data_IF_849995815137
#
_entry.id   IF_849995815137
#
_cell.length_a   1.000
_cell.length_b   1.000
_cell.length_c   1.000
_cell.angle_alpha   90.00
_cell.angle_beta   90.00
_cell.angle_gamma   90.00
#
_symmetry.space_group_name_H-M   'P 1'
#
loop_
_entity.id
_entity.type
_entity.pdbx_description
1 polymer ?
#
# COMPACT_ATOMS: atom_id res chain seq x y z
N UNK A 1 -11.92 -23.10 -10.86
CA UNK A 1 -12.09 -24.11 -11.76
C UNK A 1 -13.48 -24.84 -11.36
N UNK A 2 -12.82 -25.94 -10.28
CA UNK A 2 -13.53 -27.36 -9.92
C UNK A 2 -14.99 -26.72 -9.22
N UNK A 3 -15.31 -25.66 -8.26
CA UNK A 3 -16.04 -25.42 -7.70
C UNK A 3 -17.34 -24.32 -8.64
N UNK A 4 -16.42 -23.31 -9.63
CA UNK A 4 -17.38 -23.07 -10.59
C UNK A 4 -18.16 -23.85 -11.54
N UNK A 5 -17.70 -25.16 -11.73
CA UNK A 5 -18.21 -26.17 -12.23
C UNK A 5 -19.20 -26.85 -11.87
N UNK A 6 -19.78 -26.72 -10.70
CA UNK A 6 -20.48 -27.19 -9.74
C UNK A 6 -21.01 -26.47 -9.01
N UNK A 7 -20.90 -25.11 -9.25
CA UNK A 7 -21.94 -23.83 -8.56
C UNK A 7 -23.43 -23.69 -10.02
N UNK A 8 -24.26 -24.12 -9.31
CA UNK A 8 -25.29 -24.28 -10.02
C UNK A 8 -26.03 -22.45 -10.55
N UNK A 9 -25.00 -20.67 -10.46
CA UNK A 9 -25.55 -20.14 -10.63
C UNK A 9 -25.87 -19.26 -9.46
N UNK A 10 -26.15 -19.78 -8.59
CA UNK A 10 -26.45 -19.14 -7.33
C UNK A 10 -25.20 -18.25 -6.39
N UNK A 11 -24.37 -18.34 -6.53
CA UNK A 11 -23.08 -17.68 -6.47
C UNK A 11 -22.03 -17.06 -7.70
N UNK A 12 -21.97 -15.65 -7.47
CA UNK A 12 -21.37 -14.90 -8.60
C UNK A 12 -19.45 -16.21 -8.02
N UNK A 13 -18.86 -15.62 -9.44
CA UNK A 13 -17.07 -15.95 -9.00
C UNK A 13 -16.78 -15.28 -8.68
N UNK A 14 -16.74 -14.09 -7.81
CA UNK A 14 -16.16 -12.70 -7.18
C UNK A 14 -16.38 -13.42 -5.73
N UNK A 15 -17.84 -14.15 -5.43
CA UNK A 15 -18.73 -14.44 -4.05
C UNK A 15 -17.71 -15.49 -3.95
N UNK A 16 -17.76 -16.51 -4.52
CA UNK A 16 -17.12 -17.93 -4.00
C UNK A 16 -15.25 -17.75 -3.29
N UNK A 17 -15.10 -16.36 -4.40
CA UNK A 17 -13.17 -16.41 -4.15
C UNK A 17 -13.23 -15.61 -2.77
N UNK A 18 -14.18 -15.03 -2.63
CA UNK A 18 -14.13 -13.99 -1.63
C UNK A 18 -14.13 -14.55 -0.59
N UNK A 19 -15.70 -16.00 -0.57
CA UNK A 19 -15.61 -16.56 0.72
C UNK A 19 -14.58 -17.79 0.82
N UNK A 20 -13.96 -17.97 -0.01
CA UNK A 20 -12.88 -19.28 0.02
C UNK A 20 -11.63 -18.38 0.71
N UNK A 21 -11.25 -17.30 0.22
CA UNK A 21 -10.64 -16.37 0.43
C UNK A 21 -10.31 -16.24 2.07
N UNK A 22 -11.67 -16.02 2.83
CA UNK A 22 -11.62 -15.83 4.21
C UNK A 22 -11.63 -16.81 4.94
N UNK A 23 -11.89 -18.24 4.70
CA UNK A 23 -12.03 -19.52 4.88
C UNK A 23 -10.52 -20.26 5.04
N UNK A 24 -9.32 -19.71 4.23
CA UNK A 24 -8.19 -19.88 3.67
C UNK A 24 -7.32 -18.83 4.75
N UNK A 25 -7.81 -17.47 5.25
CA UNK A 25 -7.16 -16.75 6.18
C UNK A 25 -7.85 -17.30 7.53
N UNK A 26 -9.16 -17.28 7.79
CA UNK A 26 -9.22 -17.63 9.00
C UNK A 26 -8.82 -19.61 9.07
N UNK A 27 -8.27 -20.31 8.53
CA UNK A 27 -7.45 -21.78 8.64
C UNK A 27 -6.14 -21.73 8.86
N UNK A 28 -5.22 -20.30 8.33
CA UNK A 28 -4.18 -20.31 8.54
C UNK A 28 -3.75 -19.68 9.91
N UNK A 29 -4.61 -18.58 10.53
CA UNK A 29 -4.83 -18.17 11.39
C UNK A 29 -4.44 -19.03 12.60
N UNK A 30 -5.83 -20.34 12.44
CA UNK A 30 -5.77 -20.82 13.82
C UNK A 30 -4.45 -22.04 13.58
N UNK A 31 -3.80 -22.14 12.36
CA UNK A 31 -2.73 -23.20 12.00
C UNK A 31 -1.60 -22.56 12.65
N UNK A 32 -1.18 -21.40 12.13
CA UNK A 32 -0.25 -20.43 12.64
C UNK A 32 -0.68 -19.15 12.64
N UNK A 33 -0.69 -18.49 14.22
CA UNK A 33 -1.02 -17.10 13.90
C UNK A 33 0.05 -16.22 13.71
N UNK A 34 -0.08 -15.62 12.71
CA UNK A 34 0.57 -14.53 12.08
C UNK A 34 0.42 -13.22 12.24
N UNK A 35 0.65 -12.89 13.04
CA UNK A 35 0.65 -11.04 13.24
C UNK A 35 0.97 -10.35 11.98
N UNK A 36 0.07 -9.52 11.13
CA UNK A 36 0.14 -8.53 10.05
C UNK A 36 0.35 -6.81 11.22
N UNK A 37 1.49 -6.29 10.93
CA UNK A 37 1.53 -5.19 11.52
C UNK A 37 1.09 -4.33 10.42
N UNK A 38 0.72 -2.88 10.79
CA UNK A 38 0.56 -2.05 9.54
C UNK A 38 0.81 -0.67 9.92
N UNK A 39 0.71 0.40 8.77
CA UNK A 39 0.79 1.73 9.44
C UNK A 39 -0.56 2.36 9.41
N UNK A 40 -1.19 2.26 10.88
CA UNK A 40 -1.69 3.35 11.14
C UNK A 40 -2.62 4.95 10.68
N UNK A 41 -3.71 5.13 11.28
CA UNK A 41 -4.71 4.33 12.26
C UNK A 41 -5.90 3.26 11.69
N UNK A 42 -6.31 2.72 12.39
CA UNK A 42 -7.12 1.62 11.73
C UNK A 42 -8.48 2.14 11.39
N UNK A 43 -9.19 1.54 10.37
CA UNK A 43 -9.63 2.29 9.02
C UNK A 43 -8.97 2.64 8.02
N UNK A 44 -7.37 3.14 7.99
CA UNK A 44 -6.44 3.38 7.09
C UNK A 44 -6.81 2.58 5.88
N UNK A 45 -6.51 3.59 4.66
CA UNK A 45 -6.35 2.43 3.40
C UNK A 45 -4.90 1.36 3.32
N UNK A 46 -4.00 1.93 4.66
CA UNK A 46 -2.81 0.64 4.72
C UNK A 46 -3.61 -0.44 5.58
N UNK A 47 -4.93 -0.26 6.26
CA UNK A 47 -5.37 -1.28 6.89
C UNK A 47 -6.19 -2.22 5.73
N UNK A 48 -6.97 -1.44 5.09
CA UNK A 48 -7.45 -1.73 3.32
C UNK A 48 -6.64 -2.75 2.98
N UNK A 49 -5.32 -2.30 2.60
CA UNK A 49 -4.50 -2.94 2.10
C UNK A 49 -4.41 -4.59 2.91
N UNK A 50 -4.11 -3.89 3.61
CA UNK A 50 -3.92 -5.18 4.96
C UNK A 50 -4.63 -6.29 4.77
N UNK A 51 -6.12 -5.75 5.09
CA UNK A 51 -7.22 -6.82 4.90
C UNK A 51 -7.71 -7.73 3.39
N UNK A 52 -7.44 -6.54 2.53
CA UNK A 52 -7.10 -7.19 0.75
C UNK A 52 -6.52 -8.76 1.20
N UNK A 53 -5.22 -8.46 1.40
CA UNK A 53 -3.96 -9.64 1.44
C UNK A 53 -4.20 -10.81 2.22
N UNK A 54 -4.73 -10.21 3.43
CA UNK A 54 -4.69 -11.37 4.72
C UNK A 54 -6.13 -11.91 5.08
N UNK A 55 -7.04 -11.11 4.53
CA UNK A 55 -8.27 -11.30 4.76
C UNK A 55 -9.02 -10.41 6.36
N UNK A 56 -9.84 -10.25 6.49
CA UNK A 56 -10.74 -9.55 7.55
C UNK A 56 -10.17 -9.59 9.09
N UNK A 57 -9.95 -11.70 9.06
CA UNK A 57 -10.05 -12.07 10.39
C UNK A 57 -8.85 -12.62 10.69
N UNK A 58 -7.69 -12.28 9.97
CA UNK A 58 -6.40 -11.87 10.43
C UNK A 58 -5.91 -11.06 11.56
N UNK A 59 -4.90 -11.77 12.30
CA UNK A 59 -4.43 -11.01 13.86
C UNK A 59 -3.80 -9.90 13.15
N UNK A 60 -4.52 -8.48 13.32
CA UNK A 60 -3.57 -7.24 13.00
C UNK A 60 -3.23 -6.23 14.22
N UNK A 61 -1.87 -5.90 13.49
CA UNK A 61 -1.26 -4.88 14.89
C UNK A 61 -0.85 -3.36 14.41
N UNK A 62 -1.89 -2.45 14.55
CA UNK A 62 -1.86 -1.45 14.51
C UNK A 62 -0.89 -0.71 14.83
N UNK A 63 0.06 0.45 13.92
CA UNK A 63 1.36 0.65 14.83
C UNK A 63 1.16 2.44 13.71
N UNK A 64 1.76 3.66 15.02
CA UNK A 64 1.78 4.97 14.26
C UNK A 64 2.59 5.36 13.12
N UNK A 65 3.90 5.02 13.34
CA UNK A 65 5.26 5.07 12.20
C UNK A 65 5.51 3.94 11.31
N UNK A 66 5.70 4.14 10.20
CA UNK A 66 6.26 3.34 9.26
C UNK A 66 7.59 2.90 10.27
N UNK A 67 8.14 3.55 10.85
CA UNK A 67 9.02 3.36 11.24
C UNK A 67 9.50 2.24 12.58
N UNK A 68 7.75 1.87 13.01
CA UNK A 68 7.66 0.98 14.11
C UNK A 68 6.89 -0.55 13.57
N UNK A 69 6.51 0.00 11.97
CA UNK A 69 5.94 -1.28 11.35
C UNK A 69 7.69 -2.28 11.08
N UNK A 70 8.74 -1.48 10.69
CA UNK A 70 9.60 -1.87 10.35
C UNK A 70 10.29 -2.58 11.55
N UNK A 71 10.43 -2.04 12.42
CA UNK A 71 10.95 -2.16 13.76
C UNK A 71 10.01 -3.84 14.44
N UNK A 72 8.51 -4.06 13.81
CA UNK A 72 7.97 -4.92 14.44
C UNK A 72 8.25 -6.13 13.84
N UNK A 73 8.16 -6.21 12.94
CA UNK A 73 8.96 -7.37 12.07
C UNK A 73 10.28 -7.50 11.82
N UNK A 74 11.47 -6.26 12.16
CA UNK A 74 12.61 -7.13 12.19
C UNK A 74 12.66 -8.24 13.46
N UNK A 75 12.49 -7.42 15.03
CA UNK A 75 12.20 -8.04 15.50
C UNK A 75 11.27 -9.80 15.85
N UNK A 76 9.95 -9.55 15.20
CA UNK A 76 9.80 -10.82 15.20
C UNK A 76 8.12 -10.92 15.93
N UNK A 77 8.21 -9.30 16.09
CA UNK A 77 6.83 -8.96 16.89
C UNK A 77 5.48 -9.27 15.99
N UNK A 78 5.69 -8.99 14.57
CA UNK A 78 4.69 -9.37 13.12
C UNK A 78 5.64 -9.79 12.61
N UNK A 79 5.10 -11.42 11.73
CA UNK A 79 5.55 -11.89 10.58
C UNK A 79 5.56 -11.02 8.89
N UNK A 80 4.62 -10.57 9.31
CA UNK A 80 4.19 -9.47 8.21
C UNK A 80 4.19 -8.00 8.21
N UNK A 81 4.42 -7.11 7.49
CA UNK A 81 4.70 -5.51 7.99
C UNK A 81 4.15 -4.82 6.34
N UNK A 82 2.61 -4.23 6.81
CA UNK A 82 2.23 -3.53 5.50
C UNK A 82 2.83 -2.07 5.14
N UNK A 83 3.24 -1.33 4.39
CA UNK A 83 3.56 0.45 4.15
C UNK A 83 3.27 0.81 2.94
N UNK A 84 2.62 2.10 2.97
CA UNK A 84 2.73 2.32 1.64
C UNK A 84 4.48 2.90 1.03
N UNK A 85 4.06 2.62 -0.13
CA UNK A 85 5.62 3.09 -1.14
C UNK A 85 5.28 4.38 -1.69
N UNK A 86 4.57 4.44 -2.66
CA UNK A 86 4.31 5.30 -3.25
C UNK A 86 2.86 5.58 -3.88
N UNK A 87 1.76 6.83 -3.71
CA UNK A 87 0.96 7.07 -4.21
C UNK A 87 0.87 7.81 -6.04
N UNK A 88 0.50 7.77 -6.39
CA UNK A 88 0.30 8.33 -7.79
C UNK A 88 0.30 10.42 -7.90
N UNK A 89 -0.47 10.43 -7.22
CA UNK A 89 -0.39 11.75 -7.04
C UNK A 89 0.30 12.33 -6.37
N UNK A 90 0.51 11.67 -4.67
CA UNK A 90 1.51 12.32 -3.55
C UNK A 90 3.06 12.10 -4.09
N UNK A 91 2.88 11.33 -4.97
CA UNK A 91 4.61 10.91 -5.03
C UNK A 91 4.77 9.47 -4.03
N UNK A 92 6.11 9.55 -3.78
CA UNK A 92 7.09 8.29 -2.85
C UNK A 92 7.06 8.70 -2.00
N UNK A 93 6.65 7.76 -1.36
CA UNK A 93 7.22 7.66 0.48
C UNK A 93 8.13 7.41 0.75
N UNK A 94 8.77 8.55 1.26
CA UNK A 94 10.19 8.65 1.61
C UNK A 94 10.63 7.76 2.91
N UNK A 95 10.17 7.80 3.66
CA UNK A 95 10.09 7.70 4.73
C UNK A 95 10.42 5.55 4.64
N UNK A 96 9.65 5.36 3.99
CA UNK A 96 9.46 3.97 3.63
C UNK A 96 10.69 3.26 2.31
N UNK A 97 10.99 4.51 1.92
CA UNK A 97 12.19 4.06 1.03
C UNK A 97 13.43 3.68 1.77
N UNK A 98 13.82 5.14 2.87
CA UNK A 98 14.70 5.13 3.54
C UNK A 98 14.93 3.72 4.82
N UNK A 99 14.08 3.37 5.00
CA UNK A 99 14.04 1.85 5.79
C UNK A 99 14.55 0.46 5.07
N UNK A 100 13.90 0.94 4.00
CA UNK A 100 13.90 -0.29 3.14
C UNK A 100 15.34 -0.30 2.86
N UNK A 101 16.34 0.83 3.05
CA UNK A 101 17.79 0.92 2.62
C UNK A 101 18.36 0.13 4.05
N UNK A 102 17.92 1.18 4.85
CA UNK A 102 18.67 0.52 6.11
C UNK A 102 18.25 -0.77 7.27
N UNK A 103 17.12 -1.32 6.87
CA UNK A 103 16.60 -2.34 7.71
C UNK A 103 16.98 -3.20 6.65
N UNK A 104 17.14 -4.81 7.84
CA UNK A 104 16.60 -5.87 6.69
C UNK A 104 16.06 -6.85 6.58
N UNK A 105 15.27 -6.44 6.00
CA UNK A 105 13.72 -6.93 5.42
C UNK A 105 13.96 -7.24 4.11
N UNK A 106 12.98 -7.94 3.70
CA UNK A 106 12.70 -8.37 2.21
C UNK A 106 11.22 -8.09 1.81
N UNK A 107 11.20 -7.38 0.59
CA UNK A 107 9.41 -7.25 -0.25
C UNK A 107 8.86 -8.60 -0.29
N UNK A 108 8.16 -8.88 -0.24
CA UNK A 108 7.33 -10.23 -0.30
C UNK A 108 6.24 -10.14 -1.28
N UNK A 109 5.83 -9.06 -1.20
CA UNK A 109 4.29 -9.06 -2.11
C UNK A 109 4.20 -7.38 -2.37
N UNK A 110 3.43 -6.96 -3.01
CA UNK A 110 3.14 -5.86 -3.52
C UNK A 110 1.33 -5.48 -3.28
N UNK A 111 1.02 -4.41 -2.93
CA UNK A 111 -0.70 -4.67 -3.27
C UNK A 111 -0.97 -3.09 -3.45
N UNK A 112 -1.77 -3.17 -5.15
CA UNK A 112 -2.14 -1.88 -5.65
C UNK A 112 -3.43 -1.62 -5.32
N UNK A 113 -3.85 -0.53 -4.55
CA UNK A 113 -4.83 -0.50 -3.73
C UNK A 113 -5.47 0.76 -4.87
N UNK A 114 -6.63 0.85 -5.62
CA UNK A 114 -7.48 2.01 -6.01
C UNK A 114 -7.88 2.69 -4.63
N UNK A 115 -7.85 4.37 -4.45
CA UNK A 115 -8.62 5.14 -3.40
C UNK A 115 -9.31 5.55 -3.57
N UNK A 116 -10.77 4.97 -2.87
CA UNK A 116 -12.36 5.06 -3.09
C UNK A 116 -12.43 6.10 -1.63
N UNK A 117 -13.40 7.14 -1.59
CA UNK A 117 -13.90 7.67 -0.57
C UNK A 117 -15.59 7.28 -0.63
N UNK A 118 -15.82 7.00 0.70
CA UNK A 118 -17.40 7.35 0.71
C UNK A 118 -18.08 8.12 1.82
N UNK A 119 -19.34 8.50 1.73
CA UNK A 119 -19.82 9.92 2.41
C UNK A 119 -20.74 8.90 3.29
N UNK A 120 -20.29 9.19 4.42
CA UNK A 120 -20.87 8.40 5.25
C UNK A 120 -21.63 9.24 6.53
N UNK A 121 -22.95 8.52 6.85
CA UNK A 121 -23.56 9.19 8.36
C UNK A 121 -24.34 8.59 8.81
N UNK A 122 -25.02 8.72 10.10
CA UNK A 122 -25.75 8.28 10.93
C UNK A 122 -27.18 8.78 10.62
N UNK A 123 -27.44 9.84 9.91
CA UNK A 123 -28.75 10.33 9.47
C UNK A 123 -28.97 9.87 8.06
N UNK A 124 -29.94 9.59 7.43
CA UNK A 124 -30.53 9.37 6.45
C UNK A 124 -30.60 10.25 5.16
N UNK A 125 -31.06 11.62 5.77
CA UNK A 125 -31.33 13.06 5.06
C UNK A 125 -29.97 13.87 5.08
N UNK A 126 -29.83 14.67 3.54
CA UNK A 126 -28.55 15.27 4.06
C UNK A 126 -29.15 16.96 4.87
N UNK A 127 -30.07 16.80 4.75
CA UNK A 127 -30.24 18.14 5.03
C UNK A 127 -30.58 18.01 6.36
N UNK A 128 -30.50 17.29 6.98
CA UNK A 128 -30.25 16.97 8.84
C UNK A 128 -28.13 17.34 9.03
N UNK A 129 -27.59 17.12 8.19
CA UNK A 129 -26.25 17.15 8.27
C UNK A 129 -25.98 18.98 8.02
N UNK A 130 -25.08 18.97 9.50
CA UNK A 130 -24.22 20.64 9.48
C UNK A 130 -22.87 20.33 9.25
N UNK A 131 -22.28 19.31 9.98
CA UNK A 131 -20.77 18.94 10.01
C UNK A 131 -20.10 17.84 9.19
N UNK A 132 -19.56 18.33 8.09
CA UNK A 132 -18.70 16.80 7.18
C UNK A 132 -16.98 17.25 8.18
N UNK A 133 -16.56 16.18 8.11
CA UNK A 133 -15.21 15.65 8.89
C UNK A 133 -14.32 14.91 7.71
N UNK A 134 -13.56 14.98 7.61
CA UNK A 134 -12.33 14.15 6.71
C UNK A 134 -10.96 15.34 6.91
N UNK A 135 -10.31 13.71 6.03
CA UNK A 135 -8.74 15.06 5.75
C UNK A 135 -8.76 15.85 4.52
N UNK A 136 -8.09 17.24 4.69
CA UNK A 136 -8.37 18.36 3.86
C UNK A 136 -7.71 17.38 2.48
N UNK A 137 -7.01 16.79 2.05
CA UNK A 137 -6.67 16.47 0.37
C UNK A 137 -7.99 15.32 0.17
N UNK A 138 -8.72 15.04 1.06
CA UNK A 138 -10.44 14.16 0.59
C UNK A 138 -11.09 15.16 0.11
N UNK A 139 -11.37 16.17 1.20
CA UNK A 139 -12.08 17.12 0.56
C UNK A 139 -11.69 18.05 -0.77
N UNK A 140 -11.01 18.14 -1.46
CA UNK A 140 -10.16 18.46 -2.68
C UNK A 140 -10.38 16.97 -3.62
N UNK A 141 -10.05 16.26 -3.16
CA UNK A 141 -10.79 15.06 -3.90
C UNK A 141 -11.89 14.56 -4.53
N UNK A 142 -12.92 15.10 -3.20
CA UNK A 142 -14.28 15.22 -3.51
C UNK A 142 -15.19 16.69 -3.70
N UNK A 143 -14.41 17.02 -4.33
CA UNK A 143 -14.40 18.62 -4.38
C UNK A 143 -16.27 18.45 -5.76
N UNK A 144 -16.12 18.02 -6.77
CA UNK A 144 -17.49 17.10 -7.77
C UNK A 144 -18.71 17.18 -6.88
N UNK A 145 -18.57 16.26 -5.67
CA UNK A 145 -19.56 15.65 -5.09
C UNK A 145 -20.11 16.41 -4.34
N UNK A 146 -19.48 17.27 -3.36
CA UNK A 146 -19.26 18.31 -2.61
C UNK A 146 -20.47 19.37 -2.68
N UNK A 147 -19.73 20.24 -3.96
CA UNK A 147 -20.49 21.28 -5.19
C UNK A 147 -21.61 20.93 -5.52
N UNK A 148 -21.52 19.34 -5.88
CA UNK A 148 -23.41 19.25 -6.53
C UNK A 148 -24.35 18.51 -5.52
N UNK A 149 -24.20 18.47 -4.41
CA UNK A 149 -25.09 17.45 -3.47
C UNK A 149 -25.02 18.43 -2.53
N UNK A 150 -24.03 19.20 -1.75
CA UNK A 150 -24.14 19.74 -0.46
C UNK A 150 -23.77 21.57 -0.94
N UNK A 151 -23.54 22.11 -1.79
CA UNK A 151 -23.57 23.52 -2.07
C UNK A 151 -24.76 24.44 -1.52
N UNK A 152 -24.83 25.13 -1.14
CA UNK A 152 -26.12 25.86 -0.51
C UNK A 152 -26.39 25.33 0.65
N UNK A 153 -25.76 24.29 1.31
CA UNK A 153 -27.04 23.80 2.67
C UNK A 153 -25.98 24.20 3.76
N UNK A 154 -25.38 25.30 3.98
CA UNK A 154 -24.84 25.84 5.44
C UNK A 154 -23.86 24.82 5.91
N UNK A 155 -23.56 23.57 5.61
CA UNK A 155 -22.95 22.41 5.94
C UNK A 155 -21.12 23.15 6.29
N UNK A 156 -20.52 22.99 7.25
CA UNK A 156 -19.41 23.37 7.65
C UNK A 156 -18.14 22.00 7.92
N UNK A 157 -16.83 22.15 6.34
CA UNK A 157 -16.11 21.25 6.48
C UNK A 157 -15.16 21.62 7.46
N UNK A 158 -15.00 20.28 8.35
CA UNK A 158 -14.38 20.08 9.27
C UNK A 158 -12.80 19.50 9.14
N UNK A 159 -11.72 20.22 9.11
CA UNK A 159 -10.93 19.22 8.78
C UNK A 159 -10.15 18.38 9.78
N UNK A 160 -9.54 16.97 9.77
CA UNK A 160 -9.15 16.32 10.92
C UNK A 160 -7.93 15.30 9.97
N UNK A 161 -7.09 14.84 11.31
CA UNK A 161 -5.87 14.35 10.92
C UNK A 161 -5.54 13.27 9.82
N UNK A 162 -6.86 12.85 9.51
CA UNK A 162 -7.57 11.35 9.33
C UNK A 162 -8.88 10.70 8.83
N UNK A 163 -8.85 10.22 7.39
CA UNK A 163 -9.91 9.61 7.41
C UNK A 163 -10.79 8.91 8.31
N UNK A 164 -10.02 8.41 9.03
CA UNK A 164 -10.59 7.00 10.15
C UNK A 164 -11.01 8.10 11.11
N UNK A 165 -10.24 9.06 11.61
CA UNK A 165 -10.65 10.24 12.72
C UNK A 165 -12.09 10.44 12.39
N UNK A 166 -11.98 10.74 11.00
CA UNK A 166 -13.49 11.08 10.74
C UNK A 166 -14.42 10.59 10.80
N UNK A 167 -14.61 9.26 10.04
CA UNK A 167 -15.43 8.32 10.39
C UNK A 167 -16.21 8.22 11.11
N UNK A 168 -14.71 8.38 12.61
CA UNK A 168 -15.07 7.90 14.21
C UNK A 168 -16.13 8.97 14.92
N UNK A 169 -15.64 10.49 14.68
CA UNK A 169 -16.51 11.13 14.57
C UNK A 169 -18.01 11.22 14.06
N UNK A 170 -18.46 10.93 12.86
CA UNK A 170 -19.12 10.66 12.50
C UNK A 170 -20.33 9.74 13.30
N UNK A 171 -19.62 8.95 13.51
CA UNK A 171 -20.19 7.74 14.07
C UNK A 171 -20.94 8.26 15.26
N UNK A 172 -20.24 9.14 16.13
CA UNK A 172 -20.59 9.83 17.59
C UNK A 172 -21.72 10.75 17.63
N UNK A 173 -21.99 11.21 16.26
CA UNK A 173 -22.49 13.08 16.28
C UNK A 173 -24.04 12.25 15.17
N UNK A 174 -25.25 12.66 15.16
CA UNK A 174 -26.32 12.01 14.44
C UNK A 174 -26.12 13.39 13.11
N UNK A 175 -25.90 14.73 13.41
CA UNK A 175 -26.06 15.82 12.49
C UNK A 175 -24.85 16.02 11.65
N UNK A 176 -23.76 15.05 11.71
CA UNK A 176 -22.23 14.95 10.92
C UNK A 176 -22.32 13.69 9.85
N UNK A 177 -20.84 13.98 9.34
CA UNK A 177 -21.05 13.12 8.00
C UNK A 177 -19.61 12.96 8.14
N UNK A 178 -19.26 11.73 7.54
CA UNK A 178 -17.38 11.80 7.39
C UNK A 178 -17.39 11.25 5.65
N UNK A 179 -16.24 11.86 5.30
CA UNK A 179 -15.89 11.78 3.72
C UNK A 179 -14.28 10.90 4.31
N UNK A 180 -14.96 9.34 4.24
CA UNK A 180 -13.87 8.33 4.91
C UNK A 180 -13.70 7.05 3.76
N UNK A 181 -12.64 6.21 3.53
CA UNK A 181 -12.67 4.77 3.05
C UNK A 181 -13.53 4.01 3.61
N UNK A 182 -14.54 3.55 3.06
CA UNK A 182 -15.57 1.92 3.16
C UNK A 182 -15.13 1.51 4.30
N UNK A 183 -13.58 0.28 4.79
CA UNK A 183 -13.12 0.16 5.74
C UNK A 183 -13.44 0.86 6.98
N UNK A 184 -13.16 2.01 7.06
CA UNK A 184 -13.59 2.87 8.16
C UNK A 184 -14.94 3.13 8.49
N UNK A 185 -15.82 3.31 7.61
CA UNK A 185 -16.82 3.23 8.00
C UNK A 185 -17.76 2.46 8.68
N UNK A 186 -17.06 1.22 7.99
CA UNK A 186 -17.96 -0.10 8.52
C UNK A 186 -17.02 -0.26 9.75
N UNK A 187 -16.31 -0.28 9.86
CA UNK A 187 -15.01 -0.38 11.54
C UNK A 187 -16.11 0.47 12.42
N UNK A 188 -16.31 2.23 12.08
CA UNK A 188 -17.07 2.75 12.92
C UNK A 188 -18.96 2.59 13.44
N UNK A 189 -19.28 1.45 12.64
CA UNK A 189 -20.71 1.61 12.59
C UNK A 189 -21.54 2.78 11.79
N UNK A 190 -20.59 3.97 10.87
CA UNK A 190 -21.58 5.13 10.23
C UNK A 190 -22.13 4.13 8.78
N UNK A 191 -23.15 4.18 8.22
CA UNK A 191 -24.28 3.71 7.23
C UNK A 191 -23.44 4.65 6.04
N UNK A 192 -23.17 3.85 4.76
CA UNK A 192 -22.73 4.76 3.77
C UNK A 192 -24.20 5.39 3.02
N UNK A 193 -23.71 6.64 3.05
CA UNK A 193 -25.10 7.29 1.92
C UNK A 193 -24.41 7.34 1.06
N UNK A 194 -23.37 7.47 -0.10
CA UNK A 194 -22.91 7.56 -1.34
C UNK A 194 -21.00 6.96 -1.01
N UNK A 195 -21.15 6.13 -2.21
CA UNK A 195 -20.05 5.36 -2.38
C UNK A 195 -19.34 5.95 -3.97
N UNK A 196 -17.99 5.70 -3.96
CA UNK A 196 -17.32 6.37 -5.09
C UNK A 196 -17.01 7.77 -5.60
N UNK A 197 -16.91 8.74 -4.46
CA UNK A 197 -17.21 10.15 -4.61
C UNK A 197 -15.94 11.06 -5.15
N UNK A 198 -15.24 10.49 -5.14
CA UNK A 198 -13.74 10.68 -5.53
C UNK A 198 -14.08 11.72 -7.14
N UNK A 199 -13.16 13.03 -7.88
CA UNK A 199 -13.14 13.31 -8.69
C UNK A 199 -13.20 12.62 -9.68
N UNK A 200 -11.83 11.69 -9.08
CA UNK A 200 -10.89 10.83 -10.33
C UNK A 200 -10.98 9.61 -10.12
N UNK A 201 -11.33 8.63 -10.37
CA UNK A 201 -10.69 7.27 -10.19
C UNK A 201 -9.49 6.48 -10.22
N UNK A 202 -8.67 7.77 -10.86
CA UNK A 202 -7.37 7.36 -10.89
C UNK A 202 -6.10 7.38 -9.93
N UNK A 203 -6.61 7.58 -8.89
CA UNK A 203 -5.78 7.50 -7.38
C UNK A 203 -5.79 6.23 -6.86
N UNK A 204 -4.55 6.00 -6.98
CA UNK A 204 -4.05 4.56 -6.93
C UNK A 204 -2.57 4.93 -5.84
N UNK A 205 -2.76 4.05 -4.40
CA UNK A 205 -1.69 3.54 -3.80
C UNK A 205 -1.14 2.34 -3.69
N UNK A 206 0.13 2.15 -4.01
CA UNK A 206 1.30 1.15 -3.82
C UNK A 206 1.63 0.83 -2.47
N UNK A 207 1.41 -0.73 -1.71
CA UNK A 207 2.01 -0.76 -0.69
C UNK A 207 2.79 -1.88 -0.89
N UNK A 208 3.62 -2.15 0.13
CA UNK A 208 4.79 -3.15 0.04
C UNK A 208 4.63 -4.09 1.00
N UNK A 209 4.63 -5.12 1.47
CA UNK A 209 4.05 -6.63 2.43
C UNK A 209 5.85 -6.34 2.21
N UNK A 210 6.17 -6.69 3.56
CA UNK A 210 7.26 -6.66 4.38
C UNK A 210 7.61 -7.79 4.73
N UNK A 211 8.74 -8.92 5.05
CA UNK A 211 8.99 -10.14 6.08
C UNK A 211 10.60 -10.15 5.99
N UNK A 212 10.77 -10.28 7.40
CA UNK A 212 12.10 -11.14 7.56
C UNK A 212 12.41 -12.95 6.96
N UNK A 213 13.59 -12.81 6.63
CA UNK A 213 13.76 -13.95 6.43
C UNK A 213 12.97 -14.91 5.44
N UNK A 214 12.65 -13.97 4.44
CA UNK A 214 11.68 -14.82 3.26
C UNK A 214 11.72 -14.98 2.30
N UNK A 215 11.89 -15.41 1.38
CA UNK A 215 12.24 -15.76 -0.12
C UNK A 215 11.22 -16.21 -0.97
N UNK A 216 10.52 -15.40 -2.17
CA UNK A 216 9.54 -16.16 -2.76
C UNK A 216 10.15 -17.12 -3.73
N UNK A 217 9.16 -18.16 -3.79
CA UNK A 217 9.59 -19.17 -4.98
C UNK A 217 9.16 -18.08 -6.18
N UNK A 218 10.27 -18.63 -7.20
CA UNK A 218 10.08 -17.51 -8.85
C UNK A 218 8.70 -18.07 -9.37
N UNK A 219 8.48 -17.46 -9.80
CA UNK A 219 6.95 -17.06 -10.93
C UNK A 219 7.38 -16.98 -12.09
N UNK A 220 6.38 -16.68 -13.45
CA UNK A 220 6.59 -16.41 -14.62
C UNK A 220 6.35 -15.10 -14.92
N UNK A 221 6.19 -13.82 -14.13
CA UNK A 221 6.06 -12.64 -13.98
C UNK A 221 6.30 -12.29 -12.59
N UNK A 222 7.32 -12.19 -12.27
CA UNK A 222 7.98 -11.46 -11.06
C UNK A 222 8.56 -10.00 -11.41
N UNK A 223 8.97 -9.31 -10.34
CA UNK A 223 9.47 -7.75 -10.07
C UNK A 223 10.70 -7.90 -8.95
N UNK A 224 11.59 -7.45 -9.49
CA UNK A 224 12.46 -7.48 -8.56
C UNK A 224 12.73 -5.79 -8.07
N UNK A 225 13.21 -5.99 -6.97
CA UNK A 225 13.85 -4.52 -6.39
C UNK A 225 15.06 -4.46 -5.85
N UNK A 226 15.67 -3.47 -5.91
CA UNK A 226 17.21 -3.69 -5.04
C UNK A 226 17.70 -2.45 -4.78
N UNK A 227 18.50 -2.00 -3.96
CA UNK A 227 19.30 -0.98 -3.93
C UNK A 227 20.83 -0.93 -4.44
N UNK A 228 20.85 0.31 -5.36
CA UNK A 228 22.26 0.79 -5.51
C UNK A 228 22.83 1.47 -5.03
N UNK A 229 24.48 1.16 -4.36
CA UNK A 229 25.15 2.10 -4.22
C UNK A 229 25.72 2.55 -4.92
N UNK A 230 26.28 3.14 -6.20
CA UNK A 230 26.87 3.27 -7.30
C UNK A 230 28.05 4.25 -6.65
N UNK A 231 29.56 3.87 -6.65
CA UNK A 231 31.00 4.54 -6.54
C UNK A 231 30.65 5.63 -6.81
N UNK A 232 31.35 7.11 -7.11
CA UNK A 232 31.58 8.10 -7.64
C UNK A 232 30.57 8.28 -8.50
N UNK A 233 29.30 8.48 -7.66
CA UNK A 233 27.95 9.13 -8.91
C UNK A 233 28.10 10.40 -9.30
N UNK A 234 28.98 11.31 -8.89
CA UNK A 234 29.58 12.15 -9.26
C UNK A 234 30.11 12.15 -10.99
N UNK A 235 31.05 11.25 -11.41
CA UNK A 235 31.27 10.83 -12.56
C UNK A 235 30.19 11.03 -13.63
N UNK A 236 30.56 11.74 -15.10
CA UNK A 236 29.35 11.32 -15.84
C UNK A 236 29.82 9.86 -16.53
N UNK A 237 28.52 9.70 -16.71
CA UNK A 237 28.46 8.16 -16.98
C UNK A 237 27.98 7.17 -16.20
N UNK A 238 28.38 6.94 -15.20
CA UNK A 238 27.90 5.95 -13.93
C UNK A 238 27.05 5.55 -13.94
N UNK A 239 25.84 6.56 -13.84
CA UNK A 239 24.57 6.05 -13.98
C UNK A 239 24.07 5.07 -15.13
N UNK A 240 24.85 5.67 -16.49
CA UNK A 240 24.55 5.55 -18.04
C UNK A 240 24.77 3.94 -17.79
N UNK A 241 26.28 3.91 -17.40
CA UNK A 241 26.75 2.10 -17.27
C UNK A 241 25.95 1.25 -16.87
N UNK A 242 25.30 1.71 -15.78
CA UNK A 242 24.73 0.73 -14.85
C UNK A 242 23.10 0.37 -15.45
N UNK A 243 22.59 1.34 -16.02
CA UNK A 243 21.45 1.15 -16.36
C UNK A 243 21.77 0.53 -18.26
N UNK A 244 22.54 0.49 -19.14
CA UNK A 244 23.20 -0.29 -20.26
C UNK A 244 23.31 -1.44 -19.52
N UNK A 245 23.76 -1.65 -18.06
CA UNK A 245 23.95 -3.50 -18.01
C UNK A 245 22.55 -4.14 -17.95
N UNK A 246 21.57 -3.27 -17.24
CA UNK A 246 20.53 -4.14 -18.00
C UNK A 246 20.03 -4.29 -19.44
N UNK A 247 19.92 -3.30 -19.87
CA UNK A 247 19.70 -3.12 -21.06
C UNK A 247 20.25 -4.28 -21.86
N UNK A 248 21.48 -4.13 -21.96
CA UNK A 248 22.37 -5.52 -22.74
C UNK A 248 21.71 -6.69 -22.73
N UNK A 249 21.59 -6.99 -21.34
CA UNK A 249 20.50 -8.54 -20.71
C UNK A 249 19.04 -8.50 -21.21
N UNK A 250 18.59 -7.44 -21.42
CA UNK A 250 17.33 -7.14 -21.65
C UNK A 250 15.93 -7.56 -20.84
N UNK A 251 17.12 -6.70 -19.54
CA UNK A 251 16.10 -6.46 -18.23
C UNK A 251 15.48 -5.47 -18.34
N UNK A 252 13.92 -5.28 -18.37
CA UNK A 252 13.25 -4.11 -18.43
C UNK A 252 13.19 -3.37 -17.03
N UNK A 253 13.49 -1.84 -16.66
CA UNK A 253 13.80 -1.07 -15.78
C UNK A 253 12.36 -0.83 -15.55
N UNK A 254 11.65 -0.94 -14.41
CA UNK A 254 10.16 -0.61 -14.30
C UNK A 254 10.11 1.10 -13.48
N UNK A 255 11.08 0.90 -12.50
CA UNK A 255 11.12 1.90 -11.77
C UNK A 255 12.96 2.45 -11.35
N UNK A 256 13.12 4.07 -11.15
CA UNK A 256 14.22 3.95 -10.90
C UNK A 256 13.98 5.69 -9.95
N UNK A 257 14.03 5.72 -8.33
CA UNK A 257 14.45 7.13 -7.88
C UNK A 257 15.66 7.22 -7.20
N UNK A 258 16.39 8.13 -7.22
CA UNK A 258 17.33 8.22 -6.72
C UNK A 258 17.17 9.06 -5.05
N UNK A 259 18.22 9.04 -4.62
CA UNK A 259 17.87 9.45 -3.05
C UNK A 259 19.29 10.09 -2.67
N UNK A 260 19.58 11.09 -1.69
CA UNK A 260 20.49 11.30 -1.32
C UNK A 260 21.09 10.42 -0.39
N UNK A 261 22.09 10.05 0.01
CA UNK A 261 23.05 9.56 0.72
C UNK A 261 23.08 10.53 2.40
N UNK A 262 22.52 10.60 3.02
CA UNK A 262 22.68 11.05 4.61
C UNK A 262 23.83 11.31 5.38
N UNK A 263 24.07 12.35 6.11
CA UNK A 263 25.19 12.07 7.03
C UNK A 263 26.77 12.00 6.25
N UNK A 264 26.68 12.13 5.22
CA UNK A 264 28.30 12.07 4.53
C UNK A 264 28.77 13.65 4.02
N UNK A 265 29.72 14.02 3.81
CA UNK A 265 30.58 15.78 3.42
C UNK A 265 30.33 15.64 1.88
N UNK A 266 30.07 14.62 1.33
CA UNK A 266 29.60 14.65 -0.20
C UNK A 266 28.41 14.87 -0.71
N UNK A 267 27.83 15.33 -1.16
CA UNK A 267 26.16 14.50 -2.28
C UNK A 267 26.38 13.52 -2.84
N UNK A 268 26.39 12.41 -1.76
CA UNK A 268 26.28 10.94 -2.75
C UNK A 268 24.93 10.39 -2.84
N UNK A 269 24.80 10.06 -4.19
CA UNK A 269 23.32 9.62 -4.27
C UNK A 269 23.09 7.76 -4.47
N UNK A 270 22.14 7.44 -4.11
CA UNK A 270 21.94 5.70 -3.86
C UNK A 270 20.26 5.76 -4.50
N UNK A 271 20.27 4.72 -5.47
CA UNK A 271 19.11 4.11 -6.00
C UNK A 271 18.58 3.20 -6.10
N UNK A 272 16.80 3.64 -5.46
CA UNK A 272 16.19 2.72 -5.28
C UNK A 272 15.69 2.38 -7.03
N UNK A 273 15.84 0.79 -7.29
CA UNK A 273 15.79 0.00 -8.37
C UNK A 273 14.73 -0.35 -8.90
N UNK A 274 13.68 -0.75 -9.12
CA UNK A 274 12.73 -1.78 -9.72
C UNK A 274 12.93 -2.40 -11.34
N UNK A 275 12.70 -3.78 -11.32
CA UNK A 275 13.04 -4.35 -12.57
C UNK A 275 12.18 -5.60 -12.72
N UNK A 276 11.32 -6.12 -14.10
CA UNK A 276 11.54 -7.53 -14.50
C UNK A 276 11.79 -8.82 -14.55
N UNK A 277 11.64 -9.56 -13.62
CA UNK A 277 12.34 -11.01 -13.46
C UNK A 277 12.44 -10.79 -12.13
N UNK A 278 12.93 -12.34 -11.71
CA UNK A 278 13.37 -12.99 -10.56
C UNK A 278 14.94 -13.11 -10.07
N UNK A 279 15.46 -13.03 -9.04
CA UNK A 279 16.64 -12.98 -8.66
C UNK A 279 17.26 -13.94 -9.34
N UNK A 280 16.81 -15.20 -9.66
CA UNK A 280 17.18 -16.49 -10.24
C UNK A 280 16.73 -16.92 -11.61
N UNK A 281 17.21 -15.35 -11.92
CA UNK A 281 17.09 -15.42 -13.68
C UNK A 281 18.71 -15.57 -13.94
N UNK A 282 18.77 -15.92 -14.85
CA UNK A 282 20.23 -16.11 -15.43
C UNK A 282 20.84 -14.71 -14.93
N UNK A 283 20.31 -13.82 -16.51
CA UNK A 283 20.91 -12.36 -16.52
C UNK A 283 20.85 -11.66 -15.08
N UNK A 284 19.78 -11.64 -14.68
CA UNK A 284 19.88 -11.67 -12.72
C UNK A 284 20.67 -11.54 -12.42
N UNK A 285 20.91 -12.46 -11.99
CA UNK A 285 22.19 -13.17 -11.30
C UNK A 285 22.76 -12.68 -11.87
N UNK A 286 23.47 -12.38 -13.20
CA UNK A 286 25.06 -11.47 -13.87
C UNK A 286 24.80 -10.37 -13.35
N UNK A 287 23.78 -9.56 -13.05
CA UNK A 287 23.95 -8.08 -12.49
C UNK A 287 24.39 -8.16 -11.41
N UNK A 288 23.44 -9.08 -10.66
CA UNK A 288 24.25 -9.00 -8.86
C UNK A 288 25.47 -9.67 -8.66
N UNK A 289 26.27 -10.83 -9.26
CA UNK A 289 27.14 -11.11 -9.31
C UNK A 289 28.40 -10.06 -9.56
N UNK A 290 28.51 -8.96 -10.90
CA UNK A 290 28.75 -8.29 -11.48
C UNK A 290 28.95 -6.86 -10.75
N UNK A 291 28.22 -6.58 -9.80
CA UNK A 291 27.98 -5.24 -8.62
C UNK A 291 27.99 -5.34 -7.07
N UNK A 292 27.75 -6.65 -7.02
CA UNK A 292 28.36 -7.53 -5.96
C UNK A 292 27.91 -6.75 -4.54
N UNK A 293 28.51 -6.29 -3.63
CA UNK A 293 27.94 -5.43 -2.63
C UNK A 293 27.68 -4.26 -2.66
N UNK A 294 27.64 -3.52 -3.75
CA UNK A 294 27.17 -2.28 -4.28
C UNK A 294 25.76 -2.42 -4.23
N UNK A 295 24.81 -3.67 -4.55
CA UNK A 295 23.26 -4.11 -4.68
C UNK A 295 23.40 -4.28 -3.21
N UNK A 296 21.87 -4.32 -2.69
CA UNK A 296 21.08 -4.92 -2.09
C UNK A 296 20.00 -5.27 -2.20
N UNK A 297 19.90 -6.68 -2.73
CA UNK A 297 18.56 -7.30 -3.01
C UNK A 297 17.42 -6.97 -1.98
N UNK A 298 16.06 -6.12 -2.41
CA UNK A 298 15.24 -6.22 -1.13
C UNK A 298 14.24 -7.21 -1.04
N UNK A 299 14.13 -7.60 -2.23
CA UNK A 299 13.02 -9.24 -2.55
C UNK A 299 13.07 -9.18 -4.31
N UNK A 300 12.71 -10.12 -4.84
CA UNK A 300 11.91 -10.75 -5.76
C UNK A 300 10.50 -10.98 -5.85
N UNK A 301 9.34 -10.90 -6.09
CA UNK A 301 7.79 -10.71 -6.14
C UNK A 301 7.01 -10.78 -7.32
N UNK A 302 6.01 -11.51 -7.49
CA UNK A 302 4.65 -11.30 -8.12
C UNK A 302 4.71 -10.00 -8.64
N UNK A 303 4.21 -9.50 -9.86
CA UNK A 303 4.55 -8.30 -10.01
C UNK A 303 2.62 -8.08 -10.26
N UNK A 304 2.26 -6.68 -9.54
CA UNK A 304 0.97 -6.42 -9.72
C UNK A 304 0.77 -5.79 -11.31
N UNK A 305 -0.27 -6.08 -12.25
CA UNK A 305 -0.66 -5.59 -13.69
C UNK A 305 -1.42 -4.85 -12.73
#
# INVERSE_FOLDING_TARGET
>A
DRLEKRNNGLLTRQAIDAIFFEIFAVSRNLELPERISYLGPEGSFTHQAAESRFGGMSEYLVLPTIHSVFESVETGRAKFGVVPIENNQEGIVIETVDFLREKNLSIVAEVLLQVHFTFASQSDSLKDIKRIYSKDIAFRQCGKFINEYLEGMGIELIPVESTSKAAKLAGQEVDSAAICSSISARLFGVPILFDNIEDSDQNRTRFLILAKDFVNIKSDDDKTTIIANLPNTNRPGVLYEFLKDFNDRGINLTKIESRPLRGEAAFRTWFLVEFLGHADDEPVKEIMHKYGTLLKWLGSYVRIS
#
